data_IF_992295350038
#
_entry.id   IF_992295350038
#
_cell.length_a   1.000
_cell.length_b   1.000
_cell.length_c   1.000
_cell.angle_alpha   90.00
_cell.angle_beta   90.00
_cell.angle_gamma   90.00
#
_symmetry.space_group_name_H-M   'P 1'
#
loop_
_entity.id
_entity.type
_entity.pdbx_description
1 polymer ?
#
# COMPACT_ATOMS: atom_id res chain seq x y z
N UNK A 1 7.96 -3.12 -15.21
CA UNK A 1 9.16 -2.37 -13.46
C UNK A 1 8.54 -2.83 -11.78
N UNK A 2 9.40 -2.87 -11.21
CA UNK A 2 8.99 -3.41 -10.03
C UNK A 2 9.30 -2.23 -8.64
N UNK A 3 8.90 -2.27 -8.14
CA UNK A 3 9.29 -1.53 -7.01
C UNK A 3 10.05 -2.26 -5.12
N UNK A 4 11.10 -1.07 -4.80
CA UNK A 4 11.26 -1.84 -3.53
C UNK A 4 11.01 -0.39 -2.24
N UNK A 5 10.00 -0.77 -1.62
CA UNK A 5 9.11 0.34 -0.79
C UNK A 5 9.73 0.15 0.49
N UNK A 6 9.74 1.49 1.15
CA UNK A 6 9.56 1.48 2.71
C UNK A 6 7.99 1.63 3.19
N UNK A 7 7.93 0.77 4.34
CA UNK A 7 6.44 0.91 4.68
C UNK A 7 5.86 2.28 5.06
N UNK A 8 4.81 2.96 4.45
CA UNK A 8 4.04 3.68 4.68
C UNK A 8 3.17 3.55 3.29
N UNK A 9 2.40 5.09 3.75
CA UNK A 9 1.55 5.61 2.44
C UNK A 9 2.11 5.36 0.70
N UNK A 10 3.40 5.02 0.37
CA UNK A 10 3.52 4.54 -0.71
C UNK A 10 3.54 3.47 -1.20
N UNK A 11 3.16 2.56 -0.57
CA UNK A 11 2.41 0.97 -0.76
C UNK A 11 1.41 0.62 -1.25
N UNK A 12 0.39 1.80 -0.66
CA UNK A 12 -0.91 1.88 -1.24
C UNK A 12 -1.06 2.45 -2.50
N UNK A 13 -0.06 4.10 -2.61
CA UNK A 13 -0.10 4.78 -4.10
C UNK A 13 0.74 3.74 -5.03
N UNK A 14 1.54 3.11 -4.68
CA UNK A 14 1.98 1.84 -5.44
C UNK A 14 1.77 0.82 -6.29
N UNK A 15 0.01 0.32 -5.09
CA UNK A 15 -1.07 -0.51 -5.88
C UNK A 15 -2.32 0.15 -6.89
N UNK A 16 -2.66 1.89 -6.06
CA UNK A 16 -3.23 2.16 -7.28
C UNK A 16 -2.45 2.47 -8.81
N UNK A 17 -1.05 2.12 -8.46
CA UNK A 17 -0.06 2.44 -10.15
C UNK A 17 -0.34 0.80 -10.40
N UNK A 18 -0.28 0.09 -9.93
CA UNK A 18 -0.79 -1.26 -10.30
C UNK A 18 0.80 -1.77 -10.97
N UNK A 19 1.96 -1.21 -9.54
CA UNK A 19 2.88 -1.21 -9.37
C UNK A 19 3.55 -2.53 -8.51
N UNK A 20 4.22 -3.84 -9.21
CA UNK A 20 4.68 -4.99 -7.75
C UNK A 20 5.71 -4.46 -7.36
N UNK A 21 5.83 -4.81 -5.96
CA UNK A 21 6.90 -3.99 -4.48
C UNK A 21 7.28 -5.12 -4.05
N UNK A 22 8.16 -5.27 -3.51
CA UNK A 22 8.72 -5.35 -2.17
C UNK A 22 8.77 -4.31 -0.78
N UNK A 23 8.33 -5.10 0.18
CA UNK A 23 8.33 -3.90 1.29
C UNK A 23 9.42 -4.56 2.13
N UNK A 24 10.57 -3.16 2.10
CA UNK A 24 11.55 -3.02 3.26
C UNK A 24 11.66 -2.31 4.21
N UNK A 25 11.86 -2.86 5.71
CA UNK A 25 12.00 -2.24 6.73
C UNK A 25 13.18 -2.40 7.74
N UNK A 26 13.90 -1.78 7.72
CA UNK A 26 15.00 -2.00 8.62
C UNK A 26 15.75 -0.72 9.95
N UNK A 27 15.07 -1.03 11.42
CA UNK A 27 15.64 -0.32 12.24
C UNK A 27 16.36 -0.34 12.82
N UNK A 28 17.04 0.32 13.96
CA UNK A 28 17.99 0.25 14.70
C UNK A 28 17.91 -0.81 15.65
N UNK A 29 18.97 -1.35 16.12
CA UNK A 29 18.56 -2.52 16.76
C UNK A 29 18.01 -2.81 18.45
N UNK A 30 18.57 -1.07 18.41
CA UNK A 30 18.12 -0.73 19.78
C UNK A 30 16.59 -0.61 19.90
N UNK A 31 16.01 0.06 18.72
CA UNK A 31 14.86 0.54 18.52
C UNK A 31 13.81 -0.81 18.43
N UNK A 32 14.13 -1.53 17.42
CA UNK A 32 13.62 -3.01 17.66
C UNK A 32 13.34 -3.73 18.83
N UNK A 33 14.57 -4.12 19.41
CA UNK A 33 14.04 -4.65 20.70
C UNK A 33 13.38 -4.14 21.23
N UNK A 34 13.10 -2.08 21.62
CA UNK A 34 12.14 -1.73 22.42
C UNK A 34 10.96 -1.88 21.67
N UNK A 35 10.50 -1.73 20.74
CA UNK A 35 9.04 -2.04 19.79
C UNK A 35 8.59 -2.94 19.92
N UNK A 36 9.54 -4.39 19.18
CA UNK A 36 8.98 -5.59 19.77
C UNK A 36 8.48 -6.06 20.74
N UNK A 37 9.06 -5.25 22.04
CA UNK A 37 8.48 -5.84 23.28
C UNK A 37 7.36 -5.07 23.61
N UNK A 38 6.92 -3.98 23.38
CA UNK A 38 6.04 -3.51 23.08
C UNK A 38 4.50 -3.64 22.48
N UNK A 39 4.95 -3.75 20.92
CA UNK A 39 4.24 -4.03 19.52
C UNK A 39 4.04 -5.13 19.40
N UNK A 40 3.01 -5.94 19.10
CA UNK A 40 2.71 -6.99 18.37
C UNK A 40 1.90 -6.87 16.79
N UNK A 41 2.90 -6.38 15.77
CA UNK A 41 2.03 -6.18 14.51
C UNK A 41 2.65 -7.47 13.65
N UNK A 42 1.48 -7.84 12.98
CA UNK A 42 1.31 -9.34 12.43
C UNK A 42 1.62 -8.62 10.72
N UNK A 43 2.12 -7.54 10.33
CA UNK A 43 2.22 -7.20 9.21
C UNK A 43 2.49 -5.77 9.23
N UNK A 44 3.42 -4.99 8.09
CA UNK A 44 4.04 -3.91 8.31
C UNK A 44 3.45 -3.12 7.02
N UNK A 45 3.22 -3.70 6.39
CA UNK A 45 2.83 -3.02 4.79
C UNK A 45 1.38 -2.90 5.07
N UNK A 46 0.69 -1.60 4.48
CA UNK A 46 -0.39 -1.18 4.68
C UNK A 46 -1.52 -2.16 4.05
N UNK A 47 -0.69 -2.51 2.54
CA UNK A 47 -1.54 -3.50 1.51
C UNK A 47 -1.90 -5.10 2.32
N UNK A 48 -1.27 -5.41 3.09
CA UNK A 48 -0.75 -6.98 3.65
C UNK A 48 -1.80 -6.92 5.01
N UNK A 49 -1.96 -5.61 5.34
CA UNK A 49 -2.73 -5.20 6.37
C UNK A 49 -4.11 -5.64 5.94
N UNK A 50 -4.39 -4.79 4.92
CA UNK A 50 -5.94 -5.02 4.31
C UNK A 50 -5.70 -6.58 4.30
N UNK A 51 -5.15 -6.96 3.05
CA UNK A 51 -5.03 -8.34 2.59
C UNK A 51 -3.79 -9.28 2.57
N UNK A 52 -3.54 -9.94 3.45
CA UNK A 52 -2.33 -10.61 4.14
C UNK A 52 -1.66 -11.28 2.80
N UNK A 53 -0.52 -11.10 3.20
CA UNK A 53 0.60 -11.87 2.03
C UNK A 53 0.55 -11.18 0.09
N UNK A 54 0.03 -10.42 0.35
CA UNK A 54 0.09 -9.70 -1.11
C UNK A 54 1.33 -9.02 -1.59
N UNK A 55 1.95 -8.84 -0.85
CA UNK A 55 3.09 -8.54 -0.93
C UNK A 55 4.22 -9.33 0.16
N UNK A 56 5.81 -9.43 -0.71
CA UNK A 56 6.69 -9.76 0.13
C UNK A 56 7.44 -8.86 1.29
N UNK A 57 7.14 -8.86 2.72
CA UNK A 57 7.68 -8.04 3.35
C UNK A 57 9.27 -8.60 3.87
N UNK A 58 10.40 -7.86 3.44
CA UNK A 58 12.01 -8.05 3.94
C UNK A 58 11.98 -7.32 5.42
N UNK A 59 11.92 -7.79 6.45
CA UNK A 59 11.92 -6.97 8.01
C UNK A 59 13.22 -7.33 9.24
N UNK A 60 14.02 -6.34 9.09
CA UNK A 60 15.27 -6.52 10.20
C UNK A 60 15.99 -7.58 9.76
N UNK A 61 15.95 -8.39 10.00
CA UNK A 61 17.32 -9.40 9.77
C UNK A 61 17.05 -10.13 8.09
N UNK A 62 15.68 -10.24 7.63
CA UNK A 62 15.70 -10.40 6.30
C UNK A 62 16.05 -9.55 5.46
N UNK A 63 15.78 -8.22 5.56
CA UNK A 63 17.10 -7.00 4.87
C UNK A 63 18.09 -6.86 4.43
N UNK A 64 18.74 -8.05 3.83
CA UNK A 64 19.97 -7.94 3.03
C UNK A 64 19.61 -8.24 2.00
N UNK A 65 21.24 -8.05 0.74
CA UNK A 65 20.89 -7.37 0.39
C UNK A 65 20.85 -8.93 -0.98
N UNK A 66 21.22 -9.82 -0.81
CA UNK A 66 21.25 -11.04 -1.41
C UNK A 66 18.97 -10.85 -1.09
N UNK A 67 18.60 -11.03 -0.19
CA UNK A 67 17.04 -11.29 -0.41
C UNK A 67 16.08 -10.08 -1.06
N UNK A 68 16.81 -8.89 -1.56
CA UNK A 68 16.39 -7.89 -2.55
C UNK A 68 16.82 -7.90 -3.37
N UNK A 69 17.55 -8.37 -3.76
CA UNK A 69 17.92 -8.89 -4.49
C UNK A 69 17.81 -9.82 -5.44
N UNK A 70 17.21 -10.98 -4.96
CA UNK A 70 16.59 -12.58 -5.24
C UNK A 70 15.26 -12.08 -5.46
N UNK A 71 14.20 -11.21 -4.75
CA UNK A 71 13.14 -10.56 -4.81
C UNK A 71 12.71 -9.69 -5.79
N UNK A 72 13.33 -8.45 -5.91
CA UNK A 72 13.84 -7.76 -7.45
C UNK A 72 13.36 -8.16 -8.80
N UNK A 73 14.49 -9.18 -8.21
CA UNK A 73 14.54 -10.38 -10.14
C UNK A 73 13.35 -11.48 -9.94
N UNK A 74 12.35 -11.51 -8.99
CA UNK A 74 11.19 -12.20 -9.16
C UNK A 74 10.17 -11.50 -9.87
N UNK A 75 10.11 -10.12 -8.91
CA UNK A 75 9.39 -9.57 -9.51
C UNK A 75 9.65 -8.81 -11.06
N UNK A 76 10.94 -8.53 -11.82
CA UNK A 76 10.77 -8.44 -12.86
C UNK A 76 11.06 -9.49 -13.79
N UNK A 77 11.41 -10.77 -13.60
CA UNK A 77 11.51 -11.86 -14.52
C UNK A 77 10.62 -12.93 -14.48
N UNK A 78 9.96 -13.50 -13.29
CA UNK A 78 9.20 -14.23 -13.38
C UNK A 78 7.86 -13.66 -13.40
N UNK A 79 7.09 -13.67 -14.33
CA UNK A 79 5.83 -13.13 -14.99
C UNK A 79 4.78 -13.52 -14.33
N UNK A 80 4.81 -15.43 -13.40
CA UNK A 80 3.82 -15.86 -13.16
C UNK A 80 3.88 -15.08 -11.57
N UNK A 81 4.57 -14.53 -11.04
CA UNK A 81 5.08 -13.95 -9.72
C UNK A 81 4.91 -12.77 -9.37
N UNK A 82 4.78 -12.22 -10.79
CA UNK A 82 4.75 -11.14 -11.28
C UNK A 82 3.24 -10.65 -11.16
N UNK A 83 2.46 -11.25 -12.17
CA UNK A 83 1.07 -11.37 -12.26
C UNK A 83 0.19 -11.35 -10.89
N UNK A 84 0.64 -12.90 -10.05
CA UNK A 84 -0.03 -12.85 -8.97
C UNK A 84 -0.14 -11.60 -7.78
N UNK A 85 0.78 -10.93 -7.86
CA UNK A 85 1.62 -9.83 -7.45
C UNK A 85 0.41 -8.93 -7.36
N UNK A 86 0.63 -8.48 -9.02
CA UNK A 86 -0.90 -7.07 -9.35
C UNK A 86 -2.05 -7.87 -9.52
N UNK A 87 -2.41 -8.85 -8.94
CA UNK A 87 -3.76 -9.32 -8.84
C UNK A 87 -4.06 -8.97 -7.75
N UNK A 88 -3.28 -9.60 -6.98
CA UNK A 88 -3.71 -8.92 -5.35
C UNK A 88 -3.56 -7.63 -5.22
N UNK A 89 -2.81 -6.81 -5.72
CA UNK A 89 -2.58 -5.43 -5.56
C UNK A 89 -3.78 -4.42 -6.10
N UNK A 90 -4.58 -5.11 -7.49
CA UNK A 90 -5.54 -5.00 -7.93
C UNK A 90 -6.89 -4.89 -6.89
N UNK A 91 -7.03 -6.25 -6.57
CA UNK A 91 -8.09 -6.85 -5.72
C UNK A 91 -8.08 -5.32 -4.15
N UNK A 92 -6.89 -5.02 -3.69
CA UNK A 92 -7.05 -4.36 -2.83
C UNK A 92 -7.64 -3.24 -3.06
N UNK A 93 -6.80 -2.57 -4.75
CA UNK A 93 -7.54 -1.66 -5.27
C UNK A 93 -9.02 -1.29 -5.20
N UNK A 94 -9.56 -2.47 -5.79
CA UNK A 94 -11.16 -2.44 -6.26
C UNK A 94 -12.05 -2.16 -4.54
N UNK A 95 -11.59 -2.68 -3.68
CA UNK A 95 -12.28 -2.23 -2.10
C UNK A 95 -12.48 -0.83 -1.85
N UNK A 96 -11.30 0.04 -2.33
CA UNK A 96 -11.26 1.55 -2.12
C UNK A 96 -12.19 2.11 -3.06
N UNK A 97 -12.14 2.00 -4.81
CA UNK A 97 -13.36 2.61 -5.55
C UNK A 97 -14.96 2.40 -5.54
N UNK A 98 -15.12 1.31 -5.13
CA UNK A 98 -16.12 0.77 -4.87
C UNK A 98 -17.09 1.95 -4.04
N UNK A 99 -16.51 2.34 -2.80
CA UNK A 99 -16.52 3.12 -1.74
C UNK A 99 -17.20 4.76 -2.05
N UNK A 100 -16.37 5.05 -3.07
CA UNK A 100 -17.03 6.18 -3.47
C UNK A 100 -17.99 6.74 -4.45
N UNK A 101 -18.32 5.58 -5.25
CA UNK A 101 -19.51 6.09 -5.41
C UNK A 101 -20.87 5.12 -4.93
N UNK A 102 -20.87 5.63 -2.95
CA UNK A 102 -21.84 5.12 -2.96
C UNK A 102 -22.29 6.91 -2.22
N UNK A 103 -23.26 7.17 -2.96
CA UNK A 103 -23.48 8.76 -2.08
C UNK A 103 -24.17 10.41 -3.31
N UNK A 104 -24.19 11.31 -2.38
CA UNK A 104 -24.17 12.40 -3.37
C UNK A 104 -23.32 12.63 -4.40
N UNK A 105 -22.41 12.65 -4.06
CA UNK A 105 -21.18 12.91 -4.19
C UNK A 105 -20.06 11.83 -5.51
N UNK A 106 -21.08 11.51 -5.60
CA UNK A 106 -20.45 10.12 -7.14
C UNK A 106 -20.70 10.81 -8.28
N UNK A 107 -21.28 11.69 -7.85
CA UNK A 107 -21.70 12.37 -9.57
C UNK A 107 -20.13 13.38 -10.13
N UNK A 108 -19.50 13.46 -9.12
CA UNK A 108 -17.90 14.17 -8.82
C UNK A 108 -16.85 13.48 -9.62
N UNK A 109 -16.23 13.85 -10.60
CA UNK A 109 -14.89 12.87 -11.09
C UNK A 109 -13.56 12.82 -10.46
N UNK A 110 -13.37 13.74 -9.43
CA UNK A 110 -12.29 13.39 -8.75
C UNK A 110 -12.79 13.83 -7.14
N UNK A 111 -11.70 13.46 -5.65
CA UNK A 111 -11.97 14.06 -4.79
C UNK A 111 -11.87 15.68 -4.43
N UNK A 112 -10.87 15.95 -5.52
CA UNK A 112 -10.58 17.39 -5.55
C UNK A 112 -12.20 18.39 -5.46
N UNK A 113 -12.95 18.13 -6.76
CA UNK A 113 -13.78 18.52 -6.91
C UNK A 113 -15.56 18.11 -5.90
N UNK A 114 -15.24 17.03 -5.28
CA UNK A 114 -16.17 16.78 -4.46
C UNK A 114 -15.37 17.44 -3.05
N UNK A 115 -14.29 17.54 -2.50
CA UNK A 115 -14.16 18.77 -1.68
C UNK A 115 -14.44 20.42 -2.01
N UNK A 116 -14.40 20.53 -3.16
CA UNK A 116 -14.99 21.95 -3.53
C UNK A 116 -16.19 22.31 -3.63
N UNK A 117 -16.61 21.28 -4.08
CA UNK A 117 -18.84 21.08 -3.68
C UNK A 117 -18.56 21.65 -2.35
N UNK A 118 -18.50 20.31 -1.82
CA UNK A 118 -18.69 20.49 0.32
C UNK A 118 -18.22 21.90 0.72
N UNK A 119 -17.23 22.74 0.31
CA UNK A 119 -16.90 23.52 0.75
C UNK A 119 -17.56 24.85 0.74
N UNK A 120 -18.00 25.09 -0.64
CA UNK A 120 -18.81 25.99 -0.94
C UNK A 120 -20.25 25.42 -0.57
N UNK A 121 -20.88 25.24 0.02
CA UNK A 121 -21.86 24.24 0.47
C UNK A 121 -22.02 24.67 1.56
N UNK A 122 -20.59 24.49 2.21
CA UNK A 122 -20.68 25.22 4.07
C UNK A 122 -20.69 26.80 3.85
N UNK A 123 -20.28 27.44 2.81
CA UNK A 123 -19.76 28.91 2.47
C UNK A 123 -21.53 29.48 2.64
N UNK A 124 -22.25 28.56 1.94
CA UNK A 124 -23.30 29.04 1.25
C UNK A 124 -24.29 28.99 2.29
N UNK A 125 -24.06 28.40 3.71
CA UNK A 125 -24.74 28.21 4.81
C UNK A 125 -25.66 26.83 4.58
N UNK A 126 -25.46 25.92 3.31
CA UNK A 126 -26.41 25.06 2.99
C UNK A 126 -26.22 23.69 3.52
N UNK A 127 -25.86 23.38 5.08
CA UNK A 127 -25.53 22.20 5.86
C UNK A 127 -27.15 21.76 6.20
#
# INVERSE_FOLDING_TARGET
DAGILKSGTSNLQAAFCDLPFTMVYKAPILTEIIVRSIVRVKQYSLVNVIETNTVKELIQRAVTKENIAQEAEKLLFDQEYRSTRQQALRKIVSLFTERDTLGELAQYASAGERVAHLAYNILEGNT
#
